data_IF_575677660877
#
_entry.id   IF_575677660877
#
_cell.length_a   1.000
_cell.length_b   1.000
_cell.length_c   1.000
_cell.angle_alpha   90.00
_cell.angle_beta   90.00
_cell.angle_gamma   90.00
#
_symmetry.space_group_name_H-M   'P 1'
#
loop_
_entity.id
_entity.type
_entity.pdbx_description
1 polymer ?
#
# COMPACT_ATOMS: atom_id res chain seq x y z
N UNK A 1 -34.32 -14.83 19.97
CA UNK A 1 -33.82 -15.12 18.72
C UNK A 1 -32.98 -13.90 18.49
N UNK A 2 -31.58 -14.23 19.23
CA UNK A 2 -30.58 -13.25 19.19
C UNK A 2 -29.43 -14.26 19.30
N UNK A 3 -28.97 -14.65 18.29
CA UNK A 3 -27.36 -15.36 18.38
C UNK A 3 -26.66 -15.89 17.19
N UNK A 4 -27.25 -16.11 16.08
CA UNK A 4 -26.49 -16.30 14.88
C UNK A 4 -25.68 -15.67 14.09
N UNK A 5 -26.11 -14.69 13.99
CA UNK A 5 -24.93 -13.27 13.54
C UNK A 5 -23.65 -13.39 13.59
N UNK A 6 -22.99 -13.90 14.72
CA UNK A 6 -21.67 -13.76 15.17
C UNK A 6 -20.85 -14.95 14.79
N UNK A 7 -21.48 -15.44 14.40
CA UNK A 7 -20.73 -17.46 13.86
C UNK A 7 -20.07 -17.11 12.27
N UNK A 8 -21.21 -16.28 11.94
CA UNK A 8 -20.51 -16.56 10.25
C UNK A 8 -19.31 -15.37 10.12
N UNK A 9 -19.20 -14.75 10.73
CA UNK A 9 -17.96 -13.99 10.28
C UNK A 9 -16.28 -15.03 11.13
N UNK A 10 -16.66 -15.19 11.89
CA UNK A 10 -15.43 -16.47 12.35
C UNK A 10 -15.00 -18.02 11.11
N UNK A 11 -16.23 -17.55 10.27
CA UNK A 11 -16.00 -18.64 8.74
C UNK A 11 -14.72 -17.82 7.96
N UNK A 12 -14.45 -17.45 7.85
CA UNK A 12 -13.95 -16.10 6.89
C UNK A 12 -12.60 -15.83 7.47
N UNK A 13 -12.17 -16.41 8.67
CA UNK A 13 -10.79 -16.36 9.56
C UNK A 13 -9.97 -17.76 9.35
N UNK A 14 -10.16 -18.88 8.88
CA UNK A 14 -10.17 -20.08 9.58
C UNK A 14 -9.26 -20.44 7.86
N UNK A 15 -8.64 -19.65 7.27
CA UNK A 15 -7.23 -19.86 6.13
C UNK A 15 -6.36 -18.94 6.63
N UNK A 16 -6.29 -18.41 7.98
CA UNK A 16 -4.67 -17.74 8.33
C UNK A 16 -4.04 -18.94 8.74
N UNK A 17 -2.99 -19.36 7.88
CA UNK A 17 -2.24 -19.72 8.99
C UNK A 17 -1.60 -19.30 10.22
N UNK A 18 -1.16 -20.65 10.63
CA UNK A 18 -0.81 -20.41 12.46
C UNK A 18 0.03 -19.30 12.75
N UNK A 19 -0.27 -18.15 12.93
CA UNK A 19 0.74 -17.54 13.86
C UNK A 19 1.07 -17.13 15.09
N UNK A 20 1.99 -17.18 15.38
CA UNK A 20 2.54 -17.31 16.90
C UNK A 20 2.12 -15.91 17.19
N UNK A 21 1.38 -15.92 17.63
CA UNK A 21 0.88 -14.17 18.76
C UNK A 21 1.89 -14.15 20.13
N UNK A 22 2.16 -13.13 19.95
CA UNK A 22 3.05 -12.97 21.11
C UNK A 22 1.98 -12.63 21.99
N UNK A 23 1.54 -13.41 23.03
CA UNK A 23 1.06 -12.95 23.91
C UNK A 23 0.05 -11.65 24.06
N UNK A 24 -1.32 -11.86 24.10
CA UNK A 24 -2.47 -10.60 23.79
C UNK A 24 -2.24 -10.24 25.54
N UNK A 25 -2.42 -9.09 25.70
CA UNK A 25 -2.18 -8.18 27.18
C UNK A 25 -2.73 -9.16 28.07
N UNK A 26 -2.48 -9.05 29.39
CA UNK A 26 -2.95 -9.74 30.52
C UNK A 26 -4.05 -9.46 30.52
N UNK A 27 -5.33 -10.69 30.93
CA UNK A 27 -6.58 -10.06 30.83
C UNK A 27 -7.54 -10.96 30.04
N UNK A 28 -7.29 -10.73 28.56
CA UNK A 28 -8.17 -11.56 27.51
C UNK A 28 -9.05 -12.96 28.08
N UNK A 29 -10.78 -12.53 28.01
CA UNK A 29 -11.05 -13.98 28.18
C UNK A 29 -11.03 -15.00 27.27
N UNK A 30 -10.69 -16.11 28.39
CA UNK A 30 -10.58 -17.54 28.36
C UNK A 30 -11.10 -17.97 26.63
N UNK A 31 -12.26 -17.54 26.23
CA UNK A 31 -13.00 -17.57 24.73
C UNK A 31 -12.19 -17.01 23.91
N UNK A 32 -11.22 -15.56 23.73
CA UNK A 32 -10.46 -15.29 22.81
C UNK A 32 -8.95 -15.55 23.28
N UNK A 33 -8.34 -17.21 24.10
CA UNK A 33 -7.25 -17.85 23.53
C UNK A 33 -7.67 -18.38 22.67
N UNK A 34 -6.54 -18.74 21.75
CA UNK A 34 -6.55 -19.26 20.54
C UNK A 34 -5.26 -19.77 20.87
N UNK A 35 -5.29 -21.52 20.42
CA UNK A 35 -4.50 -22.27 21.01
C UNK A 35 -3.95 -22.41 19.31
N UNK A 36 -2.39 -21.76 19.55
CA UNK A 36 -1.64 -21.80 18.23
C UNK A 36 -1.34 -23.07 18.26
N UNK A 37 -1.40 -23.93 17.12
CA UNK A 37 -0.64 -24.76 16.70
C UNK A 37 0.58 -24.33 15.65
N UNK A 38 2.00 -24.90 15.80
CA UNK A 38 3.23 -24.14 15.50
C UNK A 38 2.87 -24.63 13.89
N UNK A 39 3.91 -24.00 12.92
CA UNK A 39 3.44 -24.38 11.78
C UNK A 39 3.92 -25.50 11.33
N UNK A 40 5.04 -26.23 12.52
CA UNK A 40 5.51 -27.67 12.42
C UNK A 40 3.90 -28.82 12.65
N UNK A 41 3.46 -28.32 14.07
CA UNK A 41 2.28 -29.05 13.91
C UNK A 41 1.34 -29.27 13.09
N UNK A 42 1.23 -28.19 12.65
CA UNK A 42 0.46 -28.01 11.48
C UNK A 42 0.31 -28.78 9.89
N UNK A 43 1.98 -29.67 9.92
CA UNK A 43 2.09 -30.16 8.60
C UNK A 43 2.78 -29.46 7.73
N UNK A 44 2.79 -28.13 8.11
CA UNK A 44 2.96 -27.04 6.92
C UNK A 44 4.44 -27.36 6.96
N UNK A 45 5.02 -27.68 5.81
CA UNK A 45 6.63 -27.63 5.71
C UNK A 45 7.33 -26.58 5.85
N UNK A 46 8.22 -26.14 6.87
CA UNK A 46 9.07 -24.89 6.76
C UNK A 46 9.73 -25.01 5.45
N UNK A 47 9.70 -24.00 4.31
CA UNK A 47 10.94 -24.09 3.36
C UNK A 47 12.48 -24.12 4.36
N UNK A 48 13.00 -25.03 4.45
CA UNK A 48 14.49 -24.68 5.45
C UNK A 48 15.09 -24.10 4.04
N UNK A 49 15.72 -23.33 4.52
CA UNK A 49 16.44 -22.38 3.89
C UNK A 49 17.89 -23.30 3.10
N UNK A 50 17.57 -22.99 1.64
CA UNK A 50 18.72 -24.27 1.08
C UNK A 50 19.91 -24.02 1.78
N UNK A 51 20.56 -25.31 2.10
CA UNK A 51 21.88 -24.99 2.79
C UNK A 51 23.32 -24.40 1.12
N UNK A 52 22.88 -24.41 -0.14
CA UNK A 52 22.97 -24.52 -1.10
C UNK A 52 22.88 -23.47 -1.89
N UNK A 53 21.95 -22.48 -1.37
CA UNK A 53 21.75 -20.89 -1.76
C UNK A 53 22.92 -20.02 -1.50
N UNK A 54 23.67 -19.85 -2.76
CA UNK A 54 23.87 -18.74 -3.15
C UNK A 54 24.18 -17.95 -2.13
N UNK A 55 25.53 -17.11 -1.50
CA UNK A 55 25.74 -16.40 -0.41
C UNK A 55 24.67 -15.54 -0.93
N UNK A 56 23.76 -15.66 0.14
CA UNK A 56 22.12 -14.79 0.01
C UNK A 56 22.66 -13.38 0.64
N UNK A 57 22.56 -12.18 -0.13
CA UNK A 57 22.36 -10.60 0.25
C UNK A 57 21.55 -10.89 1.92
N UNK A 58 22.66 -10.34 3.03
CA UNK A 58 22.10 -10.51 4.34
C UNK A 58 20.58 -9.15 4.31
N UNK A 59 19.81 -10.07 5.10
CA UNK A 59 18.56 -9.91 5.46
C UNK A 59 18.17 -8.13 5.48
N UNK A 60 19.53 -7.06 6.21
CA UNK A 60 19.42 -6.29 6.72
C UNK A 60 20.67 -5.93 6.06
N UNK A 61 20.80 -4.79 5.25
CA UNK A 61 21.73 -3.90 4.65
C UNK A 61 21.95 -2.84 5.01
N UNK A 62 23.20 -2.48 5.04
CA UNK A 62 23.56 -0.91 5.58
C UNK A 62 23.75 -0.37 4.52
N UNK A 63 23.10 0.85 3.66
CA UNK A 63 23.06 1.51 2.76
C UNK A 63 23.77 3.15 2.94
N UNK A 64 24.60 3.68 1.99
CA UNK A 64 24.69 5.18 2.37
C UNK A 64 23.27 6.06 2.40
N UNK A 65 23.37 7.10 3.21
CA UNK A 65 22.27 7.31 3.54
C UNK A 65 21.81 8.40 2.51
N UNK A 66 20.17 8.00 1.92
CA UNK A 66 19.77 8.71 0.90
C UNK A 66 19.24 10.56 1.66
N UNK A 67 19.55 10.74 2.71
CA UNK A 67 19.15 12.15 2.92
C UNK A 67 20.18 12.83 3.82
N UNK A 68 21.04 12.75 3.10
CA UNK A 68 22.64 13.47 3.68
C UNK A 68 22.45 15.31 4.37
N UNK A 69 21.05 15.73 4.20
CA UNK A 69 20.97 17.51 4.42
C UNK A 69 20.19 17.11 5.94
N UNK A 70 19.87 15.79 6.36
CA UNK A 70 19.30 15.80 7.71
C UNK A 70 20.67 15.46 8.65
N UNK A 71 21.16 15.58 9.62
CA UNK A 71 22.71 15.13 10.40
C UNK A 71 22.21 13.86 10.90
N UNK A 72 22.97 12.78 10.65
CA UNK A 72 22.63 11.47 11.49
C UNK A 72 22.11 10.39 11.08
N UNK A 73 21.23 11.06 9.36
CA UNK A 73 20.31 10.64 8.89
C UNK A 73 21.42 8.76 8.38
N UNK A 74 20.39 7.99 8.41
CA UNK A 74 20.50 6.39 8.38
C UNK A 74 19.60 5.69 6.83
N UNK A 75 20.26 4.80 6.33
CA UNK A 75 19.50 4.05 5.24
C UNK A 75 20.10 3.07 5.32
N UNK A 76 18.60 2.08 5.56
CA UNK A 76 18.47 0.60 5.40
C UNK A 76 17.83 0.05 4.39
N UNK A 77 18.60 -1.47 4.36
CA UNK A 77 17.10 -2.13 3.12
C UNK A 77 17.02 -3.37 4.08
N UNK A 78 15.60 -3.74 4.25
CA UNK A 78 15.39 -5.03 4.32
C UNK A 78 14.83 -5.68 3.55
N UNK A 79 15.19 -6.97 3.44
CA UNK A 79 14.29 -7.95 3.25
C UNK A 79 13.41 -8.92 3.54
N UNK A 80 12.38 -8.74 3.41
CA UNK A 80 11.15 -10.01 3.96
C UNK A 80 10.84 -10.55 2.86
N UNK A 81 10.44 -12.18 3.66
CA UNK A 81 10.43 -13.14 2.61
C UNK A 81 11.28 -14.23 3.01
N UNK A 82 11.78 -15.32 2.66
CA UNK A 82 11.32 -15.74 1.18
C UNK A 82 9.48 -15.76 0.79
N UNK A 83 8.93 -15.77 -0.48
CA UNK A 83 7.95 -15.41 -0.41
C UNK A 83 8.20 -16.43 -2.03
N UNK A 84 7.70 -17.51 -1.84
CA UNK A 84 7.17 -18.57 -2.91
C UNK A 84 5.62 -18.05 -3.77
N UNK A 85 5.62 -17.24 -5.10
CA UNK A 85 4.69 -17.05 -5.51
C UNK A 85 4.58 -17.94 -6.77
N UNK A 86 3.36 -18.48 -6.61
CA UNK A 86 2.60 -19.82 -7.83
C UNK A 86 2.68 -19.05 -9.05
N UNK A 87 3.19 -20.07 -9.73
CA UNK A 87 2.99 -20.07 -11.53
C UNK A 87 1.57 -19.80 -11.88
N UNK A 88 1.35 -19.34 -13.15
CA UNK A 88 0.39 -18.96 -13.54
C UNK A 88 -0.20 -20.55 -14.10
N UNK A 89 -1.13 -20.92 -14.28
CA UNK A 89 -1.78 -22.39 -14.07
C UNK A 89 -2.21 -22.49 -15.91
N UNK A 90 -2.29 -21.17 -16.65
CA UNK A 90 -2.74 -21.03 -17.58
C UNK A 90 -2.01 -20.04 -18.77
N UNK A 91 -1.33 -20.35 -20.06
CA UNK A 91 -0.63 -19.35 -20.30
C UNK A 91 -1.58 -17.86 -20.69
N UNK A 92 -0.50 -16.52 -20.57
CA UNK A 92 -1.12 -15.36 -19.97
C UNK A 92 -1.98 -15.37 -18.95
N UNK A 93 -2.03 -15.95 -18.39
CA UNK A 93 -2.88 -15.86 -16.42
C UNK A 93 -1.67 -15.94 -15.61
N UNK A 94 -2.22 -15.65 -14.32
CA UNK A 94 -1.09 -15.60 -13.20
C UNK A 94 -0.91 -16.46 -11.92
N UNK A 95 0.19 -16.45 -11.11
CA UNK A 95 -0.50 -16.98 -10.22
C UNK A 95 0.09 -15.69 -8.84
N UNK A 96 -0.80 -15.95 -7.78
CA UNK A 96 -0.95 -14.97 -6.71
C UNK A 96 -0.57 -15.57 -5.01
N UNK A 97 0.35 -14.45 -4.61
CA UNK A 97 -0.11 -14.70 -3.40
C UNK A 97 -1.06 -13.43 -2.98
N UNK A 98 -2.24 -13.59 -2.19
CA UNK A 98 -2.96 -12.73 -1.68
C UNK A 98 -3.74 -12.35 -0.17
N UNK A 99 -3.40 -11.23 0.00
CA UNK A 99 -3.78 -10.79 1.55
C UNK A 99 -2.68 -11.74 2.43
N UNK A 100 -1.84 -11.81 2.24
CA UNK A 100 -0.35 -13.12 3.01
C UNK A 100 -0.31 -12.12 4.20
N UNK A 101 -0.67 -12.17 5.50
CA UNK A 101 -0.37 -12.04 6.51
C UNK A 101 0.61 -12.24 7.16
N UNK A 102 1.93 -10.98 7.55
CA UNK A 102 3.18 -11.04 8.16
C UNK A 102 3.00 -10.42 9.32
N UNK A 103 2.43 -11.08 10.51
CA UNK A 103 1.95 -10.22 11.64
C UNK A 103 3.21 -9.42 12.62
N UNK A 104 4.22 -9.66 12.49
CA UNK A 104 5.61 -9.56 12.97
C UNK A 104 6.48 -9.29 12.20
N UNK A 105 7.28 -8.27 11.92
CA UNK A 105 8.18 -8.54 10.39
C UNK A 105 9.50 -7.48 11.66
N UNK A 106 10.68 -7.02 11.12
CA UNK A 106 11.91 -6.66 11.13
C UNK A 106 11.59 -5.13 10.80
N UNK A 107 11.55 -4.77 12.53
CA UNK A 107 11.78 -2.62 12.14
C UNK A 107 13.33 -2.45 11.40
N UNK A 108 13.50 -1.11 11.15
CA UNK A 108 14.52 -0.55 10.76
C UNK A 108 15.54 -0.30 11.88
N UNK A 109 15.07 -0.03 13.29
CA UNK A 109 15.97 0.53 14.08
C UNK A 109 14.36 -0.28 15.57
N UNK A 110 15.08 0.11 16.89
CA UNK A 110 14.55 -0.19 17.93
C UNK A 110 13.27 0.88 18.48
N UNK A 111 13.86 2.60 18.51
CA UNK A 111 14.05 3.80 18.80
C UNK A 111 14.12 4.86 17.76
N UNK A 112 13.60 5.19 17.12
CA UNK A 112 13.90 5.76 15.85
C UNK A 112 13.21 7.49 14.91
N UNK A 113 13.56 8.05 14.15
CA UNK A 113 12.23 8.88 13.97
C UNK A 113 12.33 8.08 12.53
N UNK A 114 11.35 7.71 11.43
CA UNK A 114 11.37 7.40 10.45
C UNK A 114 11.35 8.54 9.24
N UNK A 115 12.46 8.64 8.43
CA UNK A 115 11.53 9.64 7.44
C UNK A 115 11.30 9.87 6.06
N UNK A 116 11.75 8.24 5.45
CA UNK A 116 11.00 8.36 4.42
C UNK A 116 11.29 6.73 4.28
N UNK A 117 10.43 6.30 3.51
CA UNK A 117 10.09 4.81 2.81
C UNK A 117 9.86 4.36 1.66
N UNK A 118 10.62 3.70 1.23
CA UNK A 118 10.42 2.90 -0.25
C UNK A 118 10.47 1.01 -0.23
N UNK A 119 9.44 0.78 -1.59
CA UNK A 119 9.20 -0.44 -1.28
C UNK A 119 9.79 -1.06 -2.92
N UNK A 120 10.57 -2.28 -3.10
CA UNK A 120 10.89 -3.21 -4.18
C UNK A 120 10.59 -4.58 -3.91
N UNK A 121 10.85 -5.79 -4.77
CA UNK A 121 11.14 -6.59 -4.98
C UNK A 121 12.25 -7.11 -5.81
N UNK A 122 12.79 -8.29 -4.58
CA UNK A 122 14.32 -8.63 -5.35
C UNK A 122 13.77 -10.28 -5.68
N UNK A 123 14.30 -11.06 -6.86
CA UNK A 123 14.79 -12.75 -6.30
C UNK A 123 16.08 -13.00 -5.39
N UNK A 124 16.32 -13.89 -5.15
CA UNK A 124 17.32 -14.63 -3.99
C UNK A 124 18.57 -13.89 -4.45
N UNK A 125 19.25 -13.92 -5.57
CA UNK A 125 20.63 -13.48 -6.27
C UNK A 125 20.67 -11.95 -5.61
N UNK A 126 19.08 -11.47 -4.86
CA UNK A 126 19.43 -9.76 -5.47
C UNK A 126 19.19 -9.15 -6.51
N UNK A 127 18.74 -9.64 -7.59
CA UNK A 127 18.36 -8.80 -9.30
C UNK A 127 16.80 -8.23 -8.73
N UNK A 128 16.25 -7.03 -9.63
CA UNK A 128 15.00 -6.39 -9.59
C UNK A 128 14.22 -7.67 -9.61
N UNK A 129 13.14 -8.29 -9.26
CA UNK A 129 12.21 -8.81 -9.56
C UNK A 129 10.98 -7.63 -9.96
N UNK A 130 10.34 -7.93 -11.43
CA UNK A 130 9.34 -6.68 -12.04
C UNK A 130 8.53 -6.77 -13.19
N UNK A 131 8.28 -6.27 -13.71
CA UNK A 131 6.85 -7.02 -14.72
C UNK A 131 7.91 -7.16 -16.09
N UNK A 132 9.09 -6.46 -16.46
CA UNK A 132 10.14 -7.53 -17.58
C UNK A 132 10.36 -9.06 -17.21
N UNK A 133 10.08 -9.09 -16.06
CA UNK A 133 10.92 -10.48 -15.20
C UNK A 133 9.09 -10.79 -14.53
N UNK A 134 7.60 -10.60 -15.38
CA UNK A 134 6.62 -11.35 -15.30
C UNK A 134 6.35 -11.40 -13.55
N UNK A 135 7.19 -10.37 -12.76
CA UNK A 135 6.51 -10.46 -11.15
C UNK A 135 6.47 -8.90 -11.22
N UNK A 136 5.58 -9.39 -9.81
CA UNK A 136 4.91 -8.06 -9.29
C UNK A 136 4.69 -8.16 -7.97
N UNK A 137 5.45 -6.93 -7.32
CA UNK A 137 4.70 -6.06 -6.23
C UNK A 137 3.14 -5.49 -6.60
N UNK A 138 2.34 -6.75 -6.45
CA UNK A 138 1.09 -6.36 -6.18
C UNK A 138 0.82 -5.07 -5.48
N UNK A 139 0.52 -5.45 -4.27
CA UNK A 139 0.51 -4.74 -3.22
C UNK A 139 1.61 -4.92 -1.61
N UNK A 140 1.45 -3.91 -1.25
CA UNK A 140 2.24 -4.46 0.12
C UNK A 140 1.70 -3.42 1.34
N UNK A 141 1.10 -3.42 2.36
CA UNK A 141 0.35 -2.35 3.21
C UNK A 141 1.61 -2.47 4.76
N UNK A 142 2.03 -1.48 5.57
CA UNK A 142 3.14 -2.16 6.73
C UNK A 142 1.81 -1.44 7.47
N UNK A 143 1.72 -2.29 8.86
CA UNK A 143 1.23 -1.29 10.12
C UNK A 143 2.47 -1.52 11.02
N UNK A 144 2.65 -0.08 11.87
CA UNK A 144 2.62 -0.19 12.98
C UNK A 144 2.16 -0.54 14.12
N UNK A 145 2.37 -1.54 14.98
CA UNK A 145 1.28 -1.92 16.27
C UNK A 145 1.91 -1.68 17.72
N UNK A 146 1.45 -0.93 18.12
CA UNK A 146 1.97 -0.42 19.77
C UNK A 146 0.95 0.22 20.08
N UNK A 147 1.33 0.97 21.18
CA UNK A 147 0.40 1.81 22.16
C UNK A 147 0.56 3.28 21.29
N UNK A 148 -0.48 4.09 21.12
CA UNK A 148 -1.29 5.00 20.55
C UNK A 148 -1.07 5.21 18.81
N UNK A 149 -0.50 3.87 18.27
CA UNK A 149 -0.26 3.99 16.92
C UNK A 149 -2.17 3.58 16.48
N UNK A 150 -2.76 4.45 16.52
CA UNK A 150 -4.18 4.93 16.22
C UNK A 150 -4.68 5.04 14.43
N UNK A 151 -5.31 4.23 14.14
CA UNK A 151 -6.09 4.41 12.82
C UNK A 151 -6.70 5.10 12.85
N UNK A 152 -6.22 6.34 12.36
CA UNK A 152 -7.30 7.36 12.03
C UNK A 152 -8.41 7.19 11.63
N UNK A 153 -8.95 6.27 10.43
CA UNK A 153 -9.80 6.25 9.65
C UNK A 153 -10.56 5.35 9.85
N UNK A 154 -9.51 4.01 11.14
CA UNK A 154 -10.63 2.78 11.42
C UNK A 154 -11.16 3.06 13.07
N UNK A 155 -11.97 3.98 13.78
CA UNK A 155 -12.78 3.93 15.05
C UNK A 155 -12.73 2.92 15.96
N UNK A 156 -12.88 1.61 15.07
CA UNK A 156 -13.98 0.48 16.30
C UNK A 156 -12.96 -0.99 15.42
N UNK A 157 -13.58 -1.23 14.05
CA UNK A 157 -13.05 -2.57 13.51
C UNK A 157 -12.41 -2.30 12.47
N UNK A 158 -11.27 -2.82 11.82
CA UNK A 158 -10.70 -2.96 10.37
C UNK A 158 -9.95 -4.14 10.31
N UNK A 159 -10.76 -4.74 9.13
CA UNK A 159 -10.37 -6.41 9.10
C UNK A 159 -8.96 -6.58 8.27
N UNK A 160 -8.10 -5.18 7.67
CA UNK A 160 -6.76 -5.34 7.59
C UNK A 160 -6.13 -5.41 8.59
N UNK A 161 -6.52 -4.67 9.98
CA UNK A 161 -5.74 -5.00 11.44
C UNK A 161 -6.24 -6.34 12.14
N UNK A 162 -6.95 -6.96 11.79
CA UNK A 162 -7.62 -8.50 12.58
C UNK A 162 -6.57 -9.46 11.46
N UNK A 163 -6.21 -9.02 10.22
CA UNK A 163 -5.65 -10.01 9.50
C UNK A 163 -3.93 -10.13 10.01
N UNK A 164 -3.61 -9.24 10.51
CA UNK A 164 -1.91 -8.61 10.92
C UNK A 164 -1.81 -9.02 12.83
N UNK A 165 -3.10 -9.09 13.29
CA UNK A 165 -3.35 -9.73 14.80
C UNK A 165 -3.62 -8.52 15.68
N UNK A 166 -3.53 -7.47 15.22
CA UNK A 166 -4.14 -6.33 15.94
C UNK A 166 -5.38 -5.52 15.83
N UNK A 167 -5.52 -4.09 16.56
CA UNK A 167 -7.12 -3.76 17.00
C UNK A 167 -6.55 -2.52 16.24
N UNK A 168 -7.50 -1.58 14.95
CA UNK A 168 -7.22 0.29 14.73
C UNK A 168 -7.02 1.09 16.07
N UNK A 169 -7.63 0.83 17.30
CA UNK A 169 -6.98 1.50 18.21
C UNK A 169 -5.57 0.81 18.91
N UNK A 170 -4.86 0.29 18.34
CA UNK A 170 -3.34 0.14 18.72
C UNK A 170 -2.44 -0.75 17.30
N UNK A 171 -3.11 -0.08 16.11
CA UNK A 171 -2.28 -0.29 14.83
C UNK A 171 -2.56 1.15 13.91
N UNK A 172 -1.67 1.34 13.03
CA UNK A 172 -1.92 2.21 12.27
C UNK A 172 -1.30 1.79 10.90
N UNK A 173 -2.13 1.71 9.55
CA UNK A 173 -1.03 1.65 8.30
C UNK A 173 -0.29 2.76 7.86
N UNK A 174 0.98 2.63 8.05
CA UNK A 174 1.89 3.55 8.36
C UNK A 174 2.42 4.06 6.79
N UNK A 175 2.17 2.79 5.71
CA UNK A 175 3.21 2.69 4.74
C UNK A 175 2.23 1.50 3.54
N UNK A 176 2.72 1.54 2.16
CA UNK A 176 2.44 1.04 1.41
C UNK A 176 2.63 1.16 -0.17
N UNK A 177 2.53 0.42 -0.64
CA UNK A 177 3.07 0.23 -2.34
C UNK A 177 2.83 -1.03 -3.10
N UNK A 178 2.33 -0.94 -4.46
CA UNK A 178 2.23 -1.45 -5.52
C UNK A 178 3.57 -1.50 -6.48
N UNK A 179 2.97 -2.18 -7.67
CA UNK A 179 4.26 -1.92 -9.05
C UNK A 179 4.72 -0.18 -8.91
N UNK A 180 3.91 0.87 -8.77
CA UNK A 180 4.37 1.83 -8.91
C UNK A 180 5.56 2.37 -7.97
N UNK A 181 6.11 1.50 -7.23
CA UNK A 181 7.09 1.97 -6.40
C UNK A 181 6.69 3.26 -5.35
N UNK A 182 5.66 3.12 -4.99
CA UNK A 182 5.61 4.83 -4.56
C UNK A 182 6.00 4.94 -3.73
N UNK A 183 6.59 5.85 -3.55
CA UNK A 183 7.94 6.81 -2.69
C UNK A 183 7.32 7.65 -1.48
N UNK A 184 7.49 7.54 -0.11
CA UNK A 184 7.10 7.82 0.92
C UNK A 184 8.43 9.03 1.31
N UNK A 185 8.09 10.36 1.50
CA UNK A 185 8.76 11.25 2.17
C UNK A 185 8.59 11.91 3.43
N UNK A 186 9.08 11.89 4.28
CA UNK A 186 8.73 13.05 5.42
C UNK A 186 9.47 14.15 5.03
N UNK A 187 11.09 14.01 4.92
CA UNK A 187 12.13 14.90 4.44
C UNK A 187 12.78 14.15 3.28
N UNK A 188 12.31 15.15 1.95
CA UNK A 188 12.70 14.51 0.89
C UNK A 188 14.42 14.97 0.30
N UNK A 189 15.11 14.02 -0.34
CA UNK A 189 16.45 14.39 -0.26
C UNK A 189 16.89 15.75 -0.82
N UNK A 190 15.59 15.74 -1.71
CA UNK A 190 15.70 17.42 -2.73
C UNK A 190 14.60 18.62 -2.00
N UNK A 191 14.22 18.20 -0.98
CA UNK A 191 13.76 19.19 -0.59
C UNK A 191 14.13 20.38 0.59
N UNK A 192 13.93 21.20 0.88
CA UNK A 192 14.16 22.10 2.14
C UNK A 192 13.80 21.13 3.62
N UNK A 193 14.60 21.01 4.15
CA UNK A 193 14.52 20.51 5.52
C UNK A 193 13.84 20.92 6.47
N UNK A 194 12.28 19.90 6.25
CA UNK A 194 11.03 19.53 6.95
C UNK A 194 10.67 19.33 8.45
N UNK A 195 12.16 18.77 8.77
CA UNK A 195 12.17 17.77 10.06
C UNK A 195 11.16 16.89 10.29
N UNK A 196 10.55 16.50 9.81
CA UNK A 196 9.54 15.40 10.17
C UNK A 196 9.95 13.89 10.11
N UNK A 197 9.11 13.09 10.72
CA UNK A 197 9.27 11.74 11.03
C UNK A 197 8.16 11.14 11.48
N UNK A 198 8.08 9.76 11.00
CA UNK A 198 7.51 8.91 11.78
C UNK A 198 8.02 8.26 12.96
N UNK A 199 7.30 8.22 14.17
CA UNK A 199 8.08 7.40 15.36
C UNK A 199 7.48 6.14 15.31
N UNK A 200 8.59 5.42 15.83
CA UNK A 200 9.27 4.22 16.33
C UNK A 200 9.36 4.07 17.86
N UNK A 201 8.77 3.41 18.35
CA UNK A 201 8.94 3.05 19.76
C UNK A 201 9.88 1.29 20.03
N UNK A 202 10.61 1.47 20.89
CA UNK A 202 10.91 0.06 21.54
C UNK A 202 9.55 -1.14 21.47
N UNK A 203 8.57 -1.05 22.21
CA UNK A 203 7.64 -1.82 22.35
C UNK A 203 6.76 -1.87 20.85
N UNK A 204 7.07 -1.41 20.18
CA UNK A 204 6.39 -0.95 18.78
C UNK A 204 6.35 -2.92 18.01
N UNK A 205 5.59 -3.26 17.25
CA UNK A 205 6.34 -4.24 16.12
C UNK A 205 5.59 -3.88 14.53
N UNK A 206 6.34 -4.16 13.83
CA UNK A 206 5.85 -3.76 12.42
C UNK A 206 4.85 -5.26 11.85
N UNK A 207 3.35 -5.32 11.37
CA UNK A 207 2.99 -6.37 10.74
C UNK A 207 2.52 -5.33 9.34
N UNK A 208 2.42 -6.81 8.53
CA UNK A 208 2.95 -6.30 7.28
C UNK A 208 1.23 -7.56 6.39
N UNK A 209 0.46 -6.48 5.43
CA UNK A 209 0.32 -6.99 4.23
C UNK A 209 0.54 -7.25 2.47
N UNK A 210 0.93 -8.76 2.21
CA UNK A 210 1.35 -8.38 0.69
C UNK A 210 0.85 -9.47 -0.33
N UNK A 211 0.36 -8.52 -1.55
CA UNK A 211 0.18 -9.54 -2.55
C UNK A 211 1.31 -9.49 -3.40
N UNK A 212 1.59 -10.48 -3.48
CA UNK A 212 2.54 -10.81 -5.09
C UNK A 212 1.94 -11.05 -5.74
N UNK A 213 2.87 -11.22 -7.56
CA UNK A 213 1.87 -11.61 -8.13
C UNK A 213 3.16 -12.41 -9.38
N UNK A 214 3.29 -13.44 -10.08
CA UNK A 214 3.62 -14.11 -10.76
C UNK A 214 3.07 -14.66 -12.46
N UNK A 215 3.92 -14.11 -13.27
CA UNK A 215 3.17 -14.49 -14.70
C UNK A 215 3.64 -15.14 -15.65
N UNK A 216 4.86 -15.69 -14.75
CA UNK A 216 5.37 -17.07 -15.18
C UNK A 216 4.90 -18.11 -14.96
N UNK A 217 4.74 -19.09 -15.80
CA UNK A 217 3.79 -20.14 -15.69
C UNK A 217 4.42 -21.16 -14.51
N UNK A 218 5.88 -21.45 -14.21
CA UNK A 218 6.82 -21.98 -12.61
C UNK A 218 6.64 -20.61 -11.56
N UNK A 219 6.48 -21.51 -10.61
CA UNK A 219 6.98 -20.88 -9.62
C UNK A 219 7.65 -20.34 -9.00
N UNK A 220 8.15 -19.07 -8.59
CA UNK A 220 9.11 -18.08 -8.48
C UNK A 220 9.14 -17.67 -6.77
N UNK A 221 10.35 -17.80 -6.71
CA UNK A 221 10.95 -17.18 -5.42
C UNK A 221 10.98 -15.42 -5.24
N UNK A 222 10.72 -14.61 -4.47
CA UNK A 222 11.11 -13.45 -4.46
C UNK A 222 11.15 -12.76 -2.61
N UNK A 223 11.43 -11.44 -2.99
CA UNK A 223 11.72 -11.04 -1.33
C UNK A 223 10.85 -9.80 -1.56
N UNK A 224 10.28 -9.27 -0.85
CA UNK A 224 9.82 -7.93 -0.65
C UNK A 224 11.46 -7.15 -0.29
N UNK A 225 11.41 -5.99 -0.16
CA UNK A 225 12.38 -5.51 -0.39
C UNK A 225 11.83 -3.50 0.41
N UNK A 226 12.32 -2.95 1.80
CA UNK A 226 12.06 -1.73 2.09
C UNK A 226 13.07 -1.28 2.42
N UNK A 227 13.45 0.30 1.61
CA UNK A 227 14.39 1.03 2.30
C UNK A 227 14.07 1.98 3.08
N UNK A 228 14.60 2.25 4.49
CA UNK A 228 14.02 2.72 5.45
C UNK A 228 15.21 3.92 5.96
N UNK A 229 14.60 5.18 5.48
CA UNK A 229 15.74 6.07 6.43
C UNK A 229 14.80 6.91 7.55
N UNK A 230 16.34 6.76 8.73
CA UNK A 230 15.70 6.69 10.08
C UNK A 230 17.14 8.11 10.35
N UNK A 231 16.90 8.78 11.49
CA UNK A 231 17.83 9.02 12.33
C UNK A 231 17.27 8.38 13.75
N UNK A 232 18.21 7.96 14.80
CA UNK A 232 17.98 7.24 16.06
C UNK A 232 17.57 8.48 17.06
N UNK A 233 16.65 7.80 17.97
CA UNK A 233 16.15 8.50 19.22
C UNK A 233 14.85 9.35 18.55
N UNK A 234 14.33 10.13 18.81
CA UNK A 234 13.18 11.46 18.84
C UNK A 234 13.65 12.45 18.99
N UNK A 235 14.50 12.82 18.49
CA UNK A 235 14.97 14.66 18.34
C UNK A 235 13.74 15.42 18.61
N UNK A 236 14.12 16.78 19.55
CA UNK A 236 12.86 17.26 20.28
C UNK A 236 12.87 18.35 19.00
N UNK A 237 13.50 18.53 17.55
CA UNK A 237 13.42 19.36 17.01
C UNK A 237 12.87 18.53 15.60
N UNK A 238 12.51 17.93 15.60
CA UNK A 238 11.61 16.41 14.63
C UNK A 238 10.11 16.87 15.07
N UNK A 239 9.53 17.21 14.40
CA UNK A 239 7.71 16.90 14.16
C UNK A 239 7.40 15.65 13.47
N UNK A 240 6.26 15.33 14.58
CA UNK A 240 5.63 13.76 14.12
C UNK A 240 4.56 13.78 12.96
N UNK A 241 4.52 13.23 11.98
CA UNK A 241 3.68 12.82 10.98
C UNK A 241 2.64 11.92 11.54
N UNK A 242 1.34 11.74 11.61
CA UNK A 242 0.37 10.94 11.35
C UNK A 242 0.10 10.19 9.72
N UNK A 243 -0.16 9.12 9.37
CA UNK A 243 -0.94 8.96 8.26
C UNK A 243 -2.44 8.86 8.47
N UNK A 244 -3.12 8.95 7.62
CA UNK A 244 -3.95 8.84 7.38
C UNK A 244 -4.47 7.92 6.11
N UNK A 245 -4.94 6.46 5.86
CA UNK A 245 -5.77 6.01 4.99
C UNK A 245 -6.73 5.76 4.72
N UNK A 246 -7.00 6.36 3.27
CA UNK A 246 -8.21 6.43 2.99
C UNK A 246 -8.68 5.48 1.60
N UNK A 247 -9.69 4.28 1.53
CA UNK A 247 -10.06 3.65 0.79
C UNK A 247 -11.35 3.38 0.48
N UNK A 248 -12.06 2.39 -0.99
CA UNK A 248 -13.10 2.68 -0.80
C UNK A 248 -14.03 1.90 0.00
N UNK A 249 -13.85 0.94 0.85
CA UNK A 249 -14.45 0.79 2.28
C UNK A 249 -13.83 1.14 3.64
N UNK A 250 -13.02 1.52 3.58
CA UNK A 250 -12.14 2.62 4.84
C UNK A 250 -11.57 1.36 5.72
N UNK A 251 -12.50 0.48 6.40
CA UNK A 251 -11.67 -0.43 7.00
C UNK A 251 -12.35 -1.66 6.79
N UNK A 252 -12.88 -1.90 5.73
CA UNK A 252 -12.85 -3.60 4.96
C UNK A 252 -11.97 -3.72 4.08
N UNK A 253 -12.44 -4.41 3.07
CA UNK A 253 -11.33 -4.77 1.70
C UNK A 253 -11.31 -3.18 0.92
N UNK A 254 -10.10 -2.83 0.64
CA UNK A 254 -10.03 -1.64 -0.35
C UNK A 254 -10.39 -1.91 -1.73
N UNK A 255 -10.55 -3.29 -2.12
CA UNK A 255 -10.81 -3.85 -3.16
C UNK A 255 -12.82 -3.41 -3.55
N UNK A 256 -12.71 -3.52 -4.75
CA UNK A 256 -14.26 -3.39 -5.54
C UNK A 256 -14.32 -4.23 -6.03
N UNK A 257 -16.06 -4.72 -6.84
CA UNK A 257 -15.51 -5.73 -8.45
C UNK A 257 -15.53 -4.88 -9.59
N UNK A 258 -14.41 -5.10 -10.47
CA UNK A 258 -14.76 -4.88 -12.12
C UNK A 258 -15.61 -4.83 -12.52
N UNK A 259 -15.91 -3.82 -13.54
CA UNK A 259 -17.26 -3.48 -14.49
C UNK A 259 -17.02 -4.95 -15.54
N UNK A 260 -17.88 -4.18 -16.46
CA UNK A 260 -17.98 -5.21 -17.56
C UNK A 260 -16.82 -4.96 -18.52
N UNK A 261 -16.12 -5.43 -19.57
CA UNK A 261 -15.41 -4.87 -20.06
C UNK A 261 -15.79 -3.69 -21.17
N UNK A 262 -14.68 -2.31 -21.33
CA UNK A 262 -15.35 -1.17 -22.05
C UNK A 262 -16.09 -0.03 -21.52
N UNK A 263 -16.22 -0.68 -20.04
CA UNK A 263 -17.14 0.33 -18.85
C UNK A 263 -16.03 1.69 -18.59
N UNK A 264 -16.59 2.34 -18.31
CA UNK A 264 -16.47 4.01 -17.26
C UNK A 264 -17.18 4.13 -16.37
N UNK A 265 -16.54 3.99 -15.42
CA UNK A 265 -17.38 4.29 -14.19
C UNK A 265 -16.28 4.87 -12.93
N UNK A 266 -17.09 5.23 -11.71
CA UNK A 266 -16.39 5.88 -10.70
C UNK A 266 -16.93 4.92 -9.41
N UNK A 267 -16.18 5.39 -8.09
CA UNK A 267 -16.50 5.33 -6.77
C UNK A 267 -16.19 5.46 -5.97
N UNK A 268 -16.90 6.31 -4.85
CA UNK A 268 -16.65 7.00 -3.68
C UNK A 268 -16.29 6.51 -2.67
N UNK A 269 -15.50 6.55 -1.62
CA UNK A 269 -15.32 6.21 -0.74
C UNK A 269 -16.59 6.43 0.40
N UNK A 270 -16.74 6.16 1.28
CA UNK A 270 -17.40 6.75 2.91
C UNK A 270 -16.51 7.58 3.49
N UNK A 271 -17.10 9.17 3.84
CA UNK A 271 -16.37 9.65 4.63
C UNK A 271 -15.88 9.60 5.83
N UNK A 272 -14.34 9.84 5.89
CA UNK A 272 -13.84 10.19 6.97
C UNK A 272 -14.31 11.35 7.11
N UNK A 273 -14.20 11.55 8.94
CA UNK A 273 -14.51 12.69 9.59
C UNK A 273 -13.14 12.87 10.14
N UNK A 274 -12.53 14.02 10.24
CA UNK A 274 -11.12 14.13 10.45
C UNK A 274 -11.11 14.01 12.05
N UNK A 275 -10.67 13.61 12.96
CA UNK A 275 -10.82 13.19 14.44
C UNK A 275 -9.76 14.28 15.11
N UNK A 276 -8.74 15.04 14.18
CA UNK A 276 -7.92 15.63 14.62
C UNK A 276 -6.91 16.73 13.91
N UNK A 277 -6.07 17.75 14.58
CA UNK A 277 -5.96 18.92 13.51
C UNK A 277 -4.24 18.60 13.17
N UNK A 278 -4.00 18.85 12.23
CA UNK A 278 -2.61 19.27 11.64
C UNK A 278 -2.23 19.73 10.45
N UNK A 279 -0.67 20.00 9.62
CA UNK A 279 -0.39 20.44 8.21
C UNK A 279 -0.42 19.04 7.80
N UNK A 280 -1.60 19.40 6.20
CA UNK A 280 -0.99 18.10 5.49
C UNK A 280 0.17 18.36 4.58
N UNK A 281 0.84 17.38 4.68
CA UNK A 281 2.08 17.57 4.02
C UNK A 281 2.43 17.04 2.76
N UNK A 282 1.29 16.12 2.55
CA UNK A 282 1.11 15.17 1.23
C UNK A 282 -0.01 14.48 0.91
N UNK A 283 -0.34 13.90 -0.47
CA UNK A 283 -1.32 12.70 0.02
C UNK A 283 -0.53 11.88 -1.73
N UNK A 284 -1.02 10.59 -1.36
CA UNK A 284 -0.63 9.73 -3.12
C UNK A 284 -1.92 8.97 -2.92
N UNK A 285 -2.32 8.81 -4.07
CA UNK A 285 -3.01 7.65 -4.82
C UNK A 285 -2.27 5.98 -5.08
N UNK A 286 -3.25 5.26 -5.15
CA UNK A 286 -2.99 4.11 -6.11
C UNK A 286 -4.41 3.45 -6.28
N UNK A 287 -4.22 3.11 -7.81
CA UNK A 287 -5.10 2.34 -8.25
C UNK A 287 -4.46 1.08 -9.55
N UNK A 288 -5.75 -0.14 -9.43
CA UNK A 288 -5.39 -1.17 -9.97
C UNK A 288 -5.46 -0.66 -12.06
N UNK A 289 -5.21 -1.32 -12.62
CA UNK A 289 -4.91 -1.12 -14.06
C UNK A 289 -6.58 -0.69 -14.69
N UNK A 290 -6.66 -0.11 -15.30
CA UNK A 290 -7.88 0.99 -15.78
C UNK A 290 -8.26 2.08 -15.31
N UNK A 291 -7.42 2.35 -14.11
CA UNK A 291 -7.94 3.45 -13.41
C UNK A 291 -6.84 4.84 -14.21
N UNK A 292 -8.21 6.22 -13.91
CA UNK A 292 -7.42 7.04 -14.59
C UNK A 292 -7.13 8.33 -13.39
N UNK A 293 -7.86 8.59 -12.69
CA UNK A 293 -7.14 9.16 -11.43
C UNK A 293 -7.93 8.70 -10.31
N UNK A 294 -7.49 9.22 -9.12
CA UNK A 294 -7.93 8.99 -7.54
C UNK A 294 -8.36 10.69 -7.23
N UNK A 295 -9.30 11.39 -6.90
CA UNK A 295 -9.85 12.24 -6.49
C UNK A 295 -9.56 12.60 -4.42
N UNK A 296 -9.25 13.16 -3.81
CA UNK A 296 -9.39 13.45 -2.44
C UNK A 296 -10.08 14.74 -2.43
N UNK A 297 -11.46 14.65 -1.81
CA UNK A 297 -12.55 15.45 -1.70
C UNK A 297 -12.26 15.90 0.02
N UNK A 298 -12.28 17.10 0.18
CA UNK A 298 -11.93 17.83 1.17
C UNK A 298 -14.02 19.01 1.76
N UNK A 299 -14.84 18.36 2.16
CA UNK A 299 -15.80 19.48 2.16
C UNK A 299 -16.52 19.91 0.99
N UNK A 300 -16.30 18.81 -0.26
CA UNK A 300 -17.18 18.90 -1.44
C UNK A 300 -16.00 19.63 -2.41
N UNK A 301 -15.17 20.35 -2.35
CA UNK A 301 -13.91 20.29 -3.02
C UNK A 301 -12.81 19.25 -3.21
N UNK A 302 -12.21 19.79 -4.32
CA UNK A 302 -11.05 18.64 -5.22
C UNK A 302 -10.08 19.36 -4.48
N UNK A 303 -9.19 18.59 -3.60
CA UNK A 303 -8.10 19.56 -2.89
C UNK A 303 -6.30 18.76 -3.90
N UNK A 304 -6.70 17.38 -4.02
CA UNK A 304 -6.18 16.27 -4.81
C UNK A 304 -6.65 16.13 -6.31
N UNK A 305 -6.04 15.88 -7.20
CA UNK A 305 -6.13 15.10 -8.08
C UNK A 305 -4.82 13.82 -8.43
N UNK A 306 -4.52 12.80 -8.21
CA UNK A 306 -3.17 11.75 -8.20
C UNK A 306 -3.98 10.79 -9.44
N UNK A 307 -2.63 11.16 -10.45
CA UNK A 307 -2.58 10.35 -11.31
C UNK A 307 -2.05 9.29 -11.96
N UNK A 308 -2.40 7.81 -12.63
CA UNK A 308 -1.30 7.11 -13.25
C UNK A 308 -0.17 7.29 -14.27
N UNK A 309 0.48 6.83 -14.28
CA UNK A 309 1.48 7.17 -15.33
C UNK A 309 1.59 5.51 -16.08
N UNK A 310 1.33 5.11 -17.39
CA UNK A 310 0.87 3.78 -17.46
C UNK A 310 2.19 3.72 -18.51
N UNK A 311 3.29 2.84 -18.24
CA UNK A 311 4.42 2.68 -19.35
C UNK A 311 4.73 1.29 -19.54
N UNK A 312 5.81 1.21 -20.20
CA UNK A 312 6.45 -0.02 -20.87
C UNK A 312 7.34 -0.77 -19.31
N UNK A 313 7.42 -2.53 -19.61
CA UNK A 313 8.66 -2.69 -18.87
C UNK A 313 9.74 -2.26 -18.63
N UNK A 314 10.26 -1.51 -19.51
CA UNK A 314 11.83 -0.87 -19.52
C UNK A 314 11.64 0.34 -18.71
N UNK A 315 10.64 1.30 -18.61
CA UNK A 315 9.69 2.16 -18.29
C UNK A 315 9.95 2.07 -16.73
N UNK A 316 9.57 0.96 -16.66
CA UNK A 316 9.10 0.46 -14.98
C UNK A 316 10.17 0.20 -14.45
N UNK A 317 11.32 -0.62 -15.26
CA UNK A 317 12.73 -0.61 -14.52
C UNK A 317 13.16 0.55 -14.45
N UNK A 318 13.11 1.24 -14.93
CA UNK A 318 13.78 2.61 -14.90
C UNK A 318 13.26 3.60 -13.71
N UNK A 319 12.10 3.20 -13.78
CA UNK A 319 11.57 3.81 -12.48
C UNK A 319 11.45 3.04 -10.80
N UNK A 320 11.69 1.99 -11.56
CA UNK A 320 11.77 0.96 -10.22
C UNK A 320 13.63 1.63 -9.40
N UNK A 321 14.56 1.85 -10.33
CA UNK A 321 16.22 2.12 -9.71
C UNK A 321 15.81 3.62 -9.04
N UNK A 322 15.03 4.37 -9.77
CA UNK A 322 14.61 6.12 -9.23
C UNK A 322 14.17 6.04 -7.77
N UNK A 323 13.50 5.06 -7.25
CA UNK A 323 12.55 4.81 -6.50
C UNK A 323 13.84 3.90 -5.13
N UNK A 324 14.41 3.44 -5.76
CA UNK A 324 15.50 2.55 -5.21
C UNK A 324 16.84 3.83 -4.36
N UNK A 325 16.98 4.63 -5.44
CA UNK A 325 17.89 5.81 -5.00
C UNK A 325 16.77 6.66 -4.28
N UNK A 326 15.80 6.72 -3.73
CA UNK A 326 15.20 7.64 -2.76
C UNK A 326 14.60 8.62 -3.70
N UNK A 327 14.03 8.43 -5.01
CA UNK A 327 12.85 9.13 -5.68
C UNK A 327 14.08 10.46 -6.52
N UNK A 328 15.06 9.86 -6.83
CA UNK A 328 16.20 11.17 -7.44
C UNK A 328 16.65 10.09 -8.77
N UNK A 329 16.69 10.35 -9.95
CA UNK A 329 16.63 10.16 -11.24
C UNK A 329 18.47 10.04 -11.37
N UNK A 330 18.97 8.87 -12.20
CA UNK A 330 20.25 9.68 -12.59
C UNK A 330 20.68 10.67 -13.14
N UNK A 331 21.60 11.51 -12.31
CA UNK A 331 21.73 12.47 -13.52
C UNK A 331 21.08 13.83 -13.89
N UNK A 332 20.43 14.37 -12.80
CA UNK A 332 19.46 15.44 -12.69
C UNK A 332 19.70 16.13 -10.97
N UNK A 333 21.16 16.92 -11.23
CA UNK A 333 21.34 18.02 -10.26
C UNK A 333 20.94 18.96 -11.41
N UNK A 334 19.91 19.56 -10.90
CA UNK A 334 19.29 21.01 -11.20
C UNK A 334 19.87 21.22 -13.20
N UNK A 335 19.27 21.09 -13.94
CA UNK A 335 19.43 21.48 -15.42
C UNK A 335 17.42 22.02 -15.46
N UNK A 336 16.88 22.99 -16.15
CA UNK A 336 15.68 23.60 -16.20
C UNK A 336 15.32 22.51 -17.38
N UNK A 337 14.23 22.02 -17.37
CA UNK A 337 13.55 21.69 -18.72
C UNK A 337 11.97 22.77 -18.61
N UNK A 338 12.22 23.28 -19.56
CA UNK A 338 10.75 23.55 -19.38
C UNK A 338 9.51 22.86 -19.54
N UNK A 339 8.81 22.96 -18.55
CA UNK A 339 7.16 22.74 -18.23
C UNK A 339 6.00 23.41 -19.90
N UNK A 340 6.00 22.56 -20.20
CA UNK A 340 5.28 23.03 -21.11
C UNK A 340 3.65 21.89 -20.68
N UNK A 341 2.89 22.63 -20.27
CA UNK A 341 1.68 22.09 -19.57
C UNK A 341 1.28 20.94 -20.44
N UNK A 342 1.12 19.88 -20.20
CA UNK A 342 -0.08 19.03 -21.44
C UNK A 342 -1.59 19.55 -20.71
N UNK A 343 -1.91 20.73 -21.54
CA UNK A 343 -3.25 20.82 -21.35
C UNK A 343 -4.06 19.73 -21.64
N UNK A 344 -4.81 19.29 -20.80
CA UNK A 344 -6.02 18.26 -20.33
C UNK A 344 -7.49 19.02 -21.16
N UNK A 345 -8.29 18.29 -22.09
CA UNK A 345 -9.22 19.21 -22.52
C UNK A 345 -10.93 19.05 -21.54
N UNK A 346 -11.03 20.12 -20.86
CA UNK A 346 -12.24 19.84 -19.93
C UNK A 346 -13.59 19.81 -20.92
N UNK A 347 -13.65 18.18 -20.29
CA UNK A 347 -15.19 18.06 -20.92
C UNK A 347 -16.49 18.05 -20.25
N UNK A 348 -17.30 19.11 -20.51
CA UNK A 348 -18.29 19.81 -20.04
C UNK A 348 -19.34 18.24 -19.24
N UNK A 349 -18.77 17.98 -18.29
CA UNK A 349 -19.84 17.26 -17.60
C UNK A 349 -21.51 17.11 -17.82
N UNK A 350 -22.20 16.52 -18.84
CA UNK A 350 -23.79 16.72 -18.55
C UNK A 350 -24.02 15.27 -18.19
N UNK A 351 -24.78 15.43 -17.25
CA UNK A 351 -25.53 14.73 -16.07
C UNK A 351 -26.21 13.87 -16.92
N UNK A 352 -26.13 12.55 -16.12
CA UNK A 352 -27.22 11.42 -16.70
C UNK A 352 -27.60 10.45 -15.49
N UNK A 353 -28.35 11.53 -15.15
CA UNK A 353 -29.24 10.38 -14.04
C UNK A 353 -30.15 9.24 -14.99
N UNK A 354 -29.85 7.48 -14.13
CA UNK A 354 -30.62 6.23 -14.62
C UNK A 354 -30.48 5.55 -13.47
N UNK A 355 -31.51 5.36 -12.94
CA UNK A 355 -32.45 4.30 -11.84
C UNK A 355 -32.40 3.33 -12.70
N UNK A 356 -32.13 2.42 -12.60
CA UNK A 356 -32.56 0.82 -12.47
C UNK A 356 -32.37 0.35 -11.75
N UNK A 357 -34.18 0.30 -11.66
CA UNK A 357 -35.02 -0.58 -10.51
C UNK A 357 -34.85 -2.27 -11.35
N UNK A 358 -34.16 -3.28 -11.04
CA UNK A 358 -34.13 -4.79 -11.14
C UNK A 358 -34.26 -5.84 -9.48
N UNK A 359 -35.91 -6.16 -10.15
CA UNK A 359 -36.41 -7.27 -9.00
C UNK A 359 -35.64 -8.96 -9.13
N UNK A 360 -35.28 -9.24 -7.88
CA UNK A 360 -34.75 -10.72 -7.32
C UNK A 360 -34.98 -11.78 -8.23
N UNK A 361 -34.00 -12.17 -8.88
CA UNK A 361 -34.05 -13.73 -8.77
C UNK A 361 -33.46 -14.67 -8.10
N UNK A 362 -34.37 -15.80 -8.12
CA UNK A 362 -34.21 -16.70 -6.31
C UNK A 362 -33.46 -17.91 -7.54
N UNK A 363 -32.13 -18.39 -6.62
CA UNK A 363 -31.71 -19.69 -6.51
C UNK A 363 -30.85 -20.27 -7.26
N UNK A 364 -29.88 -20.32 -6.16
CA UNK A 364 -29.49 -21.60 -6.26
C UNK A 364 -27.72 -21.15 -5.28
N UNK A 365 -27.45 -22.21 -4.87
CA UNK A 365 -26.07 -22.18 -3.54
C UNK A 365 -25.39 -22.90 -4.51
N UNK A 366 -23.91 -22.23 -4.71
CA UNK A 366 -22.59 -23.03 -4.84
C UNK A 366 -21.57 -21.98 -4.15
N UNK A 367 -20.85 -22.74 -3.57
CA UNK A 367 -19.86 -22.28 -2.79
C UNK A 367 -18.84 -21.56 -3.71
N UNK A 368 -18.03 -20.06 -3.24
CA UNK A 368 -17.10 -19.64 -3.80
C UNK A 368 -15.85 -19.77 -4.20
N UNK A 369 -14.69 -20.26 -5.33
CA UNK A 369 -13.70 -20.47 -5.32
C UNK A 369 -12.91 -19.37 -4.27
N UNK A 370 -12.11 -19.16 -3.33
CA UNK A 370 -10.94 -18.61 -2.72
C UNK A 370 -9.88 -18.27 -4.10
N UNK A 371 -9.47 -17.23 -4.58
CA UNK A 371 -8.57 -17.41 -5.28
C UNK A 371 -8.95 -16.95 -7.06
N UNK A 372 -9.47 -15.76 -7.55
CA UNK A 372 -9.50 -15.45 -9.12
C UNK A 372 -8.33 -15.01 -9.66
N UNK A 373 -7.29 -15.83 -10.42
CA UNK A 373 -6.07 -15.44 -11.07
C UNK A 373 -6.56 -14.12 -11.91
N UNK A 374 -6.20 -13.17 -12.52
CA UNK A 374 -6.59 -12.33 -13.48
C UNK A 374 -5.29 -12.84 -14.74
N UNK A 375 -5.77 -12.49 -15.84
CA UNK A 375 -4.60 -12.29 -17.17
C UNK A 375 -4.33 -10.92 -17.40
N UNK A 376 -2.82 -10.67 -17.58
CA UNK A 376 -2.04 -9.45 -18.27
C UNK A 376 -1.82 -9.62 -19.73
N UNK A 377 -2.37 -9.00 -20.66
CA UNK A 377 -2.15 -8.93 -21.88
C UNK A 377 -1.09 -7.52 -21.99
N UNK A 378 0.32 -8.53 -22.49
CA UNK A 378 1.22 -7.63 -22.47
C UNK A 378 1.04 -6.18 -23.08
N UNK A 379 0.46 -5.34 -22.75
CA UNK A 379 0.76 -4.01 -22.92
C UNK A 379 1.35 -2.49 -21.74
N UNK A 380 0.55 -1.65 -22.37
CA UNK A 380 1.32 -0.42 -20.93
C UNK A 380 0.14 -0.94 -19.20
N UNK A 381 0.78 -0.93 -18.58
CA UNK A 381 0.71 -1.11 -16.83
C UNK A 381 0.78 0.11 -16.25
N UNK A 382 0.30 0.36 -15.01
CA UNK A 382 0.54 1.98 -14.27
C UNK A 382 1.89 1.20 -13.40
N UNK A 383 3.24 2.59 -13.79
CA UNK A 383 4.54 2.42 -13.62
C UNK A 383 4.77 3.39 -12.26
N UNK A 384 3.95 4.43 -12.13
CA UNK A 384 3.90 5.42 -11.36
C UNK A 384 2.60 6.29 -10.87
N UNK A 385 1.96 6.62 -9.90
CA UNK A 385 1.19 7.70 -9.41
C UNK A 385 1.34 8.79 -9.01
N UNK A 386 0.54 9.66 -9.61
CA UNK A 386 1.36 11.53 -9.03
C UNK A 386 0.97 11.78 -7.35
N UNK A 387 1.48 12.19 -6.49
CA UNK A 387 1.34 12.98 -5.55
C UNK A 387 1.04 14.08 -5.39
N UNK A 388 0.08 14.18 -4.53
CA UNK A 388 -0.19 16.17 -4.23
C UNK A 388 0.89 16.25 -3.33
N UNK A 389 1.71 17.25 -3.07
CA UNK A 389 2.53 17.75 -2.72
C UNK A 389 2.92 19.19 -2.80
N UNK A 390 3.23 20.09 -2.13
CA UNK A 390 4.33 21.57 -2.21
C UNK A 390 5.04 21.08 -2.93
N UNK A 391 5.36 21.18 -4.08
CA UNK A 391 6.91 21.44 -5.28
C UNK A 391 7.97 22.06 -4.44
N UNK A 392 8.10 22.65 -3.29
CA UNK A 392 8.57 23.74 -3.00
C UNK A 392 10.38 23.05 -3.39
N UNK A 393 10.88 22.17 -4.43
CA UNK A 393 12.32 21.94 -4.79
C UNK A 393 12.10 21.53 -6.02
N UNK A 394 11.15 22.20 -6.59
CA UNK A 394 10.88 21.66 -8.22
C UNK A 394 11.44 20.84 -8.98
N UNK A 395 11.08 18.92 -8.30
CA UNK A 395 11.65 18.25 -9.27
C UNK A 395 10.73 18.00 -10.33
N UNK A 396 11.22 18.08 -11.64
CA UNK A 396 10.89 17.55 -12.99
C UNK A 396 10.17 16.35 -13.08
N UNK A 397 11.04 15.35 -11.97
CA UNK A 397 11.22 14.00 -12.70
C UNK A 397 9.84 13.05 -11.52
N UNK A 398 9.61 13.57 -10.91
CA UNK A 398 8.38 13.18 -9.54
C UNK A 398 6.83 13.47 -10.24
N UNK A 399 5.67 12.75 -10.66
CA UNK A 399 4.81 13.45 -11.32
C UNK A 399 3.94 14.00 -9.92
N UNK A 400 4.22 15.12 -9.98
CA UNK A 400 2.96 15.56 -8.80
C UNK A 400 2.08 17.29 -9.47
N UNK A 401 1.08 16.55 -8.46
CA UNK A 401 -0.03 17.23 -8.73
C UNK A 401 -0.26 18.64 -7.28
N UNK A 402 -1.04 19.60 -7.66
CA UNK A 402 -1.40 20.61 -6.36
C UNK A 402 -2.15 20.00 -5.37
N UNK A 403 -1.67 20.25 -4.39
CA UNK A 403 -2.52 20.17 -3.07
C UNK A 403 -3.02 21.64 -2.76
N UNK A 404 -4.28 21.36 -2.65
CA UNK A 404 -5.51 22.83 -2.66
C UNK A 404 -5.53 22.87 -1.00
N UNK A 405 -5.08 22.27 -0.35
CA UNK A 405 -5.01 22.66 1.25
C UNK A 405 -3.76 22.30 1.89
N UNK A 406 -3.49 23.13 2.92
CA UNK A 406 -2.74 22.76 4.01
C UNK A 406 -2.85 22.32 5.50
N UNK A 407 -3.85 22.58 5.84
CA UNK A 407 -4.50 22.03 6.95
C UNK A 407 -5.76 21.45 7.56
N UNK A 408 -5.65 20.46 7.94
CA UNK A 408 -6.43 19.18 8.61
C UNK A 408 -7.49 19.53 9.86
N UNK A 409 -8.17 19.88 9.70
CA UNK A 409 -9.48 20.64 10.54
C UNK A 409 -10.07 19.45 11.25
N UNK A 410 -10.30 19.19 12.24
CA UNK A 410 -11.42 18.51 13.07
C UNK A 410 -12.77 18.52 12.62
N UNK A 411 -13.49 17.55 12.01
CA UNK A 411 -14.81 17.70 12.17
C UNK A 411 -15.25 17.88 9.63
N UNK A 412 -13.69 18.37 9.66
CA UNK A 412 -13.80 18.17 8.11
C UNK A 412 -13.97 16.68 7.32
N UNK A 413 -15.13 16.86 6.38
CA UNK A 413 -15.02 15.70 5.56
C UNK A 413 -14.09 15.05 4.93
N UNK A 414 -13.79 14.29 4.40
CA UNK A 414 -12.71 14.11 3.30
C UNK A 414 -12.88 12.24 3.12
N UNK A 415 -13.41 12.61 1.87
CA UNK A 415 -13.58 11.42 0.90
C UNK A 415 -12.64 10.92 -0.10
N UNK A 416 -12.34 9.84 -0.78
CA UNK A 416 -12.01 9.53 -1.80
C UNK A 416 -12.59 9.19 -2.86
N UNK A 417 -12.40 9.51 -4.09
CA UNK A 417 -13.06 8.85 -5.31
C UNK A 417 -11.95 8.34 -6.19
N UNK A 418 -12.50 7.26 -6.95
CA UNK A 418 -11.57 6.49 -7.82
C UNK A 418 -12.70 6.50 -9.02
N UNK A 419 -11.58 6.71 -10.28
CA UNK A 419 -11.80 7.04 -11.60
C UNK A 419 -11.60 5.60 -12.05
N UNK A 420 -12.43 5.22 -13.33
CA UNK A 420 -11.82 4.03 -13.87
C UNK A 420 -12.31 3.98 -15.85
N UNK A 421 -11.33 3.83 -16.53
CA UNK A 421 -11.90 3.93 -18.23
C UNK A 421 -11.47 2.96 -18.52
N UNK A 422 -12.13 1.63 -19.03
CA UNK A 422 -11.50 0.46 -19.77
C UNK A 422 -11.34 0.77 -21.13
N UNK A 423 -11.77 1.91 -21.97
CA UNK A 423 -11.68 2.34 -22.78
C UNK A 423 -10.63 3.22 -23.68
N UNK A 424 -10.44 3.63 -22.01
CA UNK A 424 -8.88 4.61 -21.75
C UNK A 424 -7.41 3.83 -21.67
N UNK A 425 -7.67 2.63 -20.87
CA UNK A 425 -7.39 2.24 -20.16
C UNK A 425 -7.66 0.60 -20.22
N UNK A 426 -7.21 -0.51 -20.32
CA UNK A 426 -7.99 -1.68 -20.42
C UNK A 426 -7.64 -2.33 -18.77
N UNK A 427 -8.58 -2.68 -18.48
CA UNK A 427 -8.37 -3.38 -17.34
C UNK A 427 -7.57 -4.32 -16.99
N UNK A 428 -7.92 -5.15 -16.04
CA UNK A 428 -7.41 -6.16 -15.64
C UNK A 428 -8.79 -7.32 -15.34
N UNK A 429 -8.33 -8.54 -16.62
CA UNK A 429 -9.21 -9.76 -17.13
C UNK A 429 -8.82 -11.13 -15.90
N UNK A 430 -10.18 -11.54 -15.39
CA UNK A 430 -10.01 -13.01 -14.75
C UNK A 430 -9.78 -14.01 -15.84
N UNK A 431 -8.49 -14.63 -15.76
CA UNK A 431 -8.00 -15.19 -16.97
C UNK A 431 -8.21 -15.15 -18.14
N UNK A 432 -9.22 -16.21 -18.91
CA UNK A 432 -9.45 -16.37 -19.92
C UNK A 432 -10.64 -15.76 -20.10
N UNK A 433 -11.68 -15.22 -19.22
CA UNK A 433 -13.02 -14.53 -18.99
C UNK A 433 -12.86 -13.50 -19.52
N UNK A 434 -14.36 -12.98 -20.22
CA UNK A 434 -14.85 -11.96 -20.87
C UNK A 434 -14.78 -10.94 -19.01
N UNK A 435 -14.51 -11.26 -18.26
CA UNK A 435 -15.11 -10.94 -16.61
C UNK A 435 -13.72 -10.06 -16.25
N UNK A 436 -13.92 -8.91 -15.11
CA UNK A 436 -13.00 -7.74 -15.13
C UNK A 436 -12.46 -8.36 -13.62
N UNK A 437 -11.51 -8.28 -13.01
CA UNK A 437 -11.11 -8.79 -12.16
C UNK A 437 -11.45 -7.21 -11.12
N UNK A 438 -10.90 -7.40 -9.63
CA UNK A 438 -11.31 -6.52 -8.76
C UNK A 438 -10.20 -5.11 -8.86
N UNK A 439 -11.04 -4.22 -8.83
CA UNK A 439 -10.10 -2.90 -9.14
C UNK A 439 -10.49 -2.28 -6.95
N UNK A 440 -9.06 -1.08 -7.19
CA UNK A 440 -8.93 -0.68 -5.97
C UNK A 440 -8.62 0.94 -6.35
N UNK A 441 -8.71 1.60 -5.12
CA UNK A 441 -8.43 2.69 -4.70
C UNK A 441 -8.39 3.29 -3.89
N UNK A 442 -7.40 3.59 -3.47
CA UNK A 442 -6.75 3.91 -1.83
C UNK A 442 -5.78 5.07 -2.29
N UNK A 443 -6.06 6.00 -1.19
CA UNK A 443 -4.68 6.67 -1.08
C UNK A 443 -4.24 7.26 0.26
N UNK A 444 -2.63 7.29 0.63
CA UNK A 444 -2.55 7.58 1.78
C UNK A 444 -1.97 9.29 2.05
N UNK A 445 -2.93 9.67 2.60
CA UNK A 445 -2.17 11.36 3.43
C UNK A 445 -1.33 11.26 4.69
N UNK A 446 -0.29 12.24 5.02
CA UNK A 446 0.57 12.62 6.09
C UNK A 446 0.11 13.71 6.30
N UNK A 447 -0.27 13.93 7.77
CA UNK A 447 0.10 14.81 8.27
C UNK A 447 0.95 15.48 9.50
N UNK A 448 1.50 16.66 9.73
CA UNK A 448 2.29 17.02 10.89
C UNK A 448 1.22 16.94 11.73
N UNK A 449 1.62 16.59 12.91
CA UNK A 449 0.22 16.64 14.19
C UNK A 449 1.18 17.72 15.31
N UNK A 450 0.53 17.97 16.36
CA UNK A 450 0.96 18.74 17.43
C UNK A 450 1.02 17.43 18.45
N UNK A 451 -0.41 16.57 18.40
CA UNK A 451 0.08 15.63 19.11
C UNK A 451 0.92 14.23 18.95
N UNK A 452 2.20 14.30 19.99
CA UNK A 452 2.83 13.38 19.31
C UNK A 452 2.09 12.06 20.47
N UNK A 453 2.67 11.09 19.46
CA UNK A 453 2.37 9.66 19.99
C UNK A 453 3.49 9.36 21.60
N UNK A 454 2.45 8.88 22.73
CA UNK A 454 3.13 8.31 23.91
C UNK A 454 3.06 7.16 23.86
N UNK A 455 4.46 6.37 23.50
CA UNK A 455 4.76 5.06 23.48
C UNK A 455 6.20 5.08 24.03
N UNK A 456 6.26 3.33 24.95
CA UNK A 456 7.12 3.22 25.91
C UNK A 456 8.10 2.44 25.31
#
# INVERSE_FOLDING_TARGET
MKTSALVALAAAAVNVAAIKYVSGPDKWPEAMQFETVSMEDAGIPLVKRDADAVDLPPKIQTMPTRNPHIPNSKTVKIRYGPYTVPGARVEGGEGMINNRPSPSVDKPCSRCMILGMNAGLEYPDGADANTNTKMWLHHMVMFNIGKGANDATCPIFGAPHLIVGSMPSSSERIFSSGNERTTTFFNPPWGNVTNLGYPIYPADRFGMIVDLMNMNMQAKESYLTIYYDFIDGHPKEMQEVKPVWMDAAQCGTSEISGRTASAAFDFVSPAWIANFEGEVTGTGGHLHDGGTKVEIIVDKKIICTSVPTYGTDEEALERANIAKLGGLGKGKATTKRSAEPVAYPQTPAKGAAAQAKGTPAKGARADPPAGGAHSHAMGKHIIAMSICADNKAGINDMPLSPLGINKLVKGQSWVLKAYYDYNKYPGMRKGTSESMSTVMGISIMYAKTANKRVGE
#
